data_IF_097497101375
#
_entry.id   IF_097497101375
#
_cell.length_a   1.000
_cell.length_b   1.000
_cell.length_c   1.000
_cell.angle_alpha   90.00
_cell.angle_beta   90.00
_cell.angle_gamma   90.00
#
_symmetry.space_group_name_H-M   'P 1'
#
loop_
_entity.id
_entity.type
_entity.pdbx_description
1 polymer ?
#
# COMPACT_ATOMS: atom_id res chain seq x y z
N UNK A 1 27.03 21.09 7.97
CA UNK A 1 25.71 20.82 6.06
C UNK A 1 25.35 22.11 5.73
N UNK A 2 25.53 22.24 4.17
CA UNK A 2 24.58 23.53 3.92
C UNK A 2 23.26 22.85 2.84
N UNK A 3 22.05 23.49 3.62
CA UNK A 3 20.62 23.40 2.94
C UNK A 3 20.73 23.65 1.49
N UNK A 4 20.57 22.20 0.46
CA UNK A 4 20.09 22.47 -0.91
C UNK A 4 19.01 22.54 -1.44
N UNK A 5 18.17 21.86 -0.81
CA UNK A 5 16.93 21.81 -1.19
C UNK A 5 16.05 22.22 0.33
N UNK A 6 14.92 22.42 0.29
CA UNK A 6 13.84 23.21 0.93
C UNK A 6 12.20 22.83 0.56
N UNK A 7 11.93 22.05 2.06
CA UNK A 7 10.76 21.49 1.68
C UNK A 7 9.55 22.48 2.51
N UNK A 8 8.32 22.50 2.46
CA UNK A 8 7.63 23.39 2.70
C UNK A 8 6.23 22.09 2.93
N UNK A 9 6.01 21.63 4.25
CA UNK A 9 4.91 21.09 3.84
C UNK A 9 3.42 21.66 5.57
N UNK A 10 2.22 22.01 4.31
CA UNK A 10 1.26 22.64 5.20
C UNK A 10 0.25 21.56 6.04
N UNK A 11 -0.36 21.88 6.90
CA UNK A 11 -1.41 21.03 7.35
C UNK A 11 -2.52 21.26 6.88
N UNK A 12 -3.24 20.38 6.77
CA UNK A 12 -4.95 20.50 6.22
C UNK A 12 -5.89 21.02 6.94
N UNK A 13 -6.13 20.46 8.46
CA UNK A 13 -7.24 21.00 9.16
C UNK A 13 -6.54 22.08 10.32
N UNK A 14 -7.72 23.24 9.38
CA UNK A 14 -7.60 24.32 10.37
C UNK A 14 -7.89 24.55 12.20
N UNK A 15 -6.46 25.47 12.45
CA UNK A 15 -6.24 25.01 13.87
C UNK A 15 -6.01 23.67 14.60
N UNK A 16 -5.28 23.22 14.21
CA UNK A 16 -5.10 21.39 14.10
C UNK A 16 -3.60 21.46 14.65
N UNK A 17 -2.82 22.61 14.44
CA UNK A 17 -1.47 22.82 14.66
C UNK A 17 -0.58 21.60 14.59
N UNK A 18 -0.85 21.57 12.91
CA UNK A 18 0.22 20.53 12.31
C UNK A 18 1.34 21.16 12.45
N UNK A 19 2.70 20.08 13.03
CA UNK A 19 3.76 20.30 13.14
C UNK A 19 3.77 20.57 14.88
N UNK A 20 3.03 20.20 15.23
CA UNK A 20 3.60 20.18 17.03
C UNK A 20 4.08 19.48 17.15
N UNK A 21 4.37 18.60 17.50
CA UNK A 21 5.46 17.53 17.27
C UNK A 21 5.66 16.98 16.16
N UNK A 22 7.02 15.94 16.17
CA UNK A 22 7.67 15.44 15.44
C UNK A 22 8.63 14.23 15.82
N UNK A 23 8.45 13.26 14.96
CA UNK A 23 9.47 12.07 15.45
C UNK A 23 10.24 11.46 14.02
N UNK A 24 11.36 11.31 14.17
CA UNK A 24 11.83 10.41 13.06
C UNK A 24 11.81 8.98 13.78
N UNK A 25 11.30 8.16 12.24
CA UNK A 25 10.97 7.09 12.80
C UNK A 25 11.43 5.64 11.76
N UNK A 26 12.45 6.58 11.06
CA UNK A 26 13.28 5.05 10.16
C UNK A 26 12.34 5.01 8.97
N UNK A 27 12.83 3.51 8.38
CA UNK A 27 11.82 3.46 7.38
C UNK A 27 10.38 2.38 7.72
N UNK A 28 9.42 3.67 7.60
CA UNK A 28 8.44 2.51 7.89
C UNK A 28 7.58 1.77 6.88
N UNK A 29 8.18 1.68 5.85
CA UNK A 29 7.49 0.91 4.55
C UNK A 29 8.60 0.07 3.34
N UNK A 30 9.78 0.59 4.01
CA UNK A 30 11.48 -0.60 3.92
C UNK A 30 11.47 0.12 2.20
N UNK A 31 11.22 1.06 1.90
CA UNK A 31 11.53 1.90 0.73
C UNK A 31 13.21 2.25 0.43
N UNK A 32 14.07 1.96 1.68
CA UNK A 32 15.53 2.69 1.38
C UNK A 32 15.32 4.13 2.43
N UNK A 33 14.35 4.80 2.75
CA UNK A 33 14.49 6.01 2.94
C UNK A 33 13.88 6.26 4.27
N UNK A 34 14.41 7.05 4.83
CA UNK A 34 13.95 7.28 6.46
C UNK A 34 12.79 8.04 6.36
N UNK A 35 11.40 7.39 7.13
CA UNK A 35 10.37 8.13 7.42
C UNK A 35 10.19 8.95 8.54
N UNK A 36 9.35 9.85 8.81
CA UNK A 36 8.84 10.46 10.21
C UNK A 36 7.83 11.15 10.35
N UNK A 37 6.86 11.33 11.53
CA UNK A 37 5.60 11.54 11.85
C UNK A 37 5.87 12.77 12.75
N UNK A 38 3.98 13.77 11.96
CA UNK A 38 3.94 14.91 12.02
C UNK A 38 2.58 14.64 13.10
N UNK A 39 2.79 15.42 14.68
CA UNK A 39 1.27 15.16 15.14
C UNK A 39 0.64 16.75 14.72
N UNK A 40 -0.66 16.60 14.96
CA UNK A 40 -1.72 17.84 14.90
C UNK A 40 -2.66 17.66 15.67
N UNK A 41 -2.52 17.88 17.66
CA UNK A 41 -3.22 17.23 18.75
C UNK A 41 -4.47 17.90 18.76
N UNK A 42 -5.09 18.81 18.03
CA UNK A 42 -6.48 19.14 17.62
C UNK A 42 -6.78 19.23 16.59
N UNK A 43 -6.25 18.28 15.49
CA UNK A 43 -6.61 17.98 14.18
C UNK A 43 -7.82 16.64 14.81
N UNK A 44 -8.91 16.83 13.22
CA UNK A 44 -9.79 16.16 12.79
C UNK A 44 -11.30 16.35 14.20
N UNK A 45 -12.08 15.28 13.58
CA UNK A 45 -13.13 15.70 14.71
C UNK A 45 -13.38 15.92 16.01
N UNK A 46 -13.86 17.14 16.36
CA UNK A 46 -14.08 17.23 18.30
C UNK A 46 -12.47 17.71 18.05
N UNK A 47 -11.65 18.21 17.92
CA UNK A 47 -10.47 17.75 18.30
C UNK A 47 -9.78 16.58 18.77
N UNK A 48 -9.86 15.39 18.57
CA UNK A 48 -9.81 14.46 18.71
C UNK A 48 -7.99 14.17 18.72
N UNK A 49 -7.51 14.66 17.83
CA UNK A 49 -5.82 14.69 17.52
C UNK A 49 -5.26 14.12 16.06
N UNK A 50 -4.72 14.26 15.56
CA UNK A 50 -4.15 13.23 14.42
C UNK A 50 -2.68 13.13 14.09
N UNK A 51 -2.11 12.45 13.76
CA UNK A 51 -0.48 12.04 13.11
C UNK A 51 -0.87 11.85 11.91
N UNK A 52 0.46 12.05 11.41
CA UNK A 52 0.66 12.43 10.09
C UNK A 52 1.77 11.41 9.41
N UNK A 53 1.95 10.38 8.85
CA UNK A 53 3.47 9.35 8.63
C UNK A 53 3.52 10.13 6.80
N UNK A 54 4.66 11.26 6.78
CA UNK A 54 5.55 11.47 5.84
C UNK A 54 6.77 10.06 5.36
N UNK A 55 6.46 9.84 4.11
CA UNK A 55 7.61 9.22 3.35
C UNK A 55 8.37 9.94 2.97
N UNK A 56 9.71 9.46 3.14
CA UNK A 56 11.14 9.95 2.45
C UNK A 56 11.01 9.09 1.04
N UNK A 57 12.24 9.66 0.23
CA UNK A 57 12.23 9.23 -0.86
C UNK A 57 13.44 9.91 -1.61
N UNK A 58 13.94 9.18 -2.74
CA UNK A 58 15.30 9.69 -3.55
C UNK A 58 15.05 11.31 -3.79
N UNK A 59 13.99 12.08 -4.23
CA UNK A 59 13.78 13.25 -3.96
C UNK A 59 13.60 14.28 -2.63
N UNK A 60 13.66 13.41 -1.67
CA UNK A 60 13.86 14.61 -0.79
C UNK A 60 12.60 13.94 0.38
N UNK A 61 11.69 14.63 1.02
CA UNK A 61 10.37 14.22 1.46
C UNK A 61 9.40 14.43 0.53
N UNK A 62 8.58 13.40 0.36
CA UNK A 62 7.00 13.54 0.15
C UNK A 62 6.28 14.30 0.41
N UNK A 63 5.80 15.40 -0.12
CA UNK A 63 4.90 16.58 0.33
C UNK A 63 3.48 16.12 1.04
N UNK A 64 2.63 15.22 0.23
CA UNK A 64 1.82 14.91 0.82
C UNK A 64 1.71 14.00 1.73
N UNK A 65 1.14 14.01 3.00
CA UNK A 65 1.30 12.48 3.50
C UNK A 65 0.75 11.25 3.14
N UNK A 66 1.45 10.03 3.41
CA UNK A 66 0.31 8.51 2.94
C UNK A 66 -0.49 8.33 4.06
N UNK A 67 -0.57 8.40 4.90
CA UNK A 67 -1.83 8.20 5.93
C UNK A 67 -2.04 9.40 6.74
N UNK A 68 -3.16 9.30 7.40
CA UNK A 68 -3.56 10.30 8.81
C UNK A 68 -4.42 9.26 9.29
N UNK A 69 -3.82 9.23 10.70
CA UNK A 69 -4.04 8.33 11.82
C UNK A 69 -5.08 9.52 12.65
N UNK A 70 -6.70 9.67 12.77
CA UNK A 70 -7.14 10.19 13.35
C UNK A 70 -7.45 9.50 14.88
N UNK A 71 -7.12 10.40 16.42
CA UNK A 71 -6.73 9.85 17.63
C UNK A 71 -8.84 9.19 17.86
N UNK A 72 -9.75 9.90 16.64
CA UNK A 72 -10.89 9.26 17.13
C UNK A 72 -11.00 8.08 16.58
N UNK A 73 -10.19 7.51 15.94
CA UNK A 73 -9.91 5.71 15.58
C UNK A 73 -9.50 5.06 16.63
N UNK A 74 -9.23 5.75 17.61
CA UNK A 74 -8.62 5.26 18.39
C UNK A 74 -9.77 4.83 20.09
N UNK A 75 -10.42 5.53 19.57
CA UNK A 75 -11.65 5.89 20.66
C UNK A 75 -12.26 6.89 20.99
N UNK A 76 -13.70 7.01 21.42
CA UNK A 76 -14.05 8.34 21.42
C UNK A 76 -13.98 9.29 22.17
N UNK A 77 -13.22 8.59 23.43
CA UNK A 77 -12.85 9.74 24.78
C UNK A 77 -11.24 10.48 24.04
N UNK A 78 -10.32 10.07 23.12
CA UNK A 78 -9.47 10.31 22.43
C UNK A 78 -9.38 11.96 22.62
N UNK A 79 -8.41 12.76 23.10
CA UNK A 79 -8.34 14.08 22.49
C UNK A 79 -6.74 13.99 23.13
N UNK A 80 -6.21 15.32 22.30
CA UNK A 80 -4.81 15.80 21.72
C UNK A 80 -4.28 14.84 21.50
N UNK A 81 -4.62 13.69 20.63
CA UNK A 81 -3.96 12.96 20.22
C UNK A 81 -2.73 13.07 18.98
N UNK A 82 -1.31 12.68 19.51
CA UNK A 82 -0.23 13.51 17.97
C UNK A 82 0.65 14.55 19.18
N UNK A 83 0.31 14.51 20.41
CA UNK A 83 1.10 16.14 21.41
C UNK A 83 2.05 15.17 21.17
N UNK A 84 2.31 14.03 21.79
CA UNK A 84 3.96 13.15 21.65
C UNK A 84 3.90 12.61 21.35
N UNK A 85 4.77 11.75 20.38
CA UNK A 85 5.31 11.26 18.78
C UNK A 85 6.59 10.36 19.00
N UNK A 86 6.54 9.29 19.30
CA UNK A 86 7.61 8.11 19.48
C UNK A 86 7.67 7.38 18.66
N UNK A 87 9.38 7.27 17.67
CA UNK A 87 9.09 6.04 17.05
C UNK A 87 10.54 4.98 16.77
N UNK A 88 10.55 4.66 15.64
CA UNK A 88 12.19 3.93 14.94
C UNK A 88 12.45 2.78 16.09
N UNK A 89 11.10 1.90 16.76
CA UNK A 89 11.72 1.17 17.61
C UNK A 89 10.85 -0.30 17.30
N UNK A 90 11.42 -1.37 16.52
CA UNK A 90 10.39 -2.60 16.47
C UNK A 90 10.12 -3.22 18.11
N UNK A 91 8.61 -2.73 18.51
CA UNK A 91 7.96 -3.24 19.42
C UNK A 91 7.63 -4.63 19.63
N UNK A 92 7.49 -5.21 18.74
CA UNK A 92 6.48 -6.38 18.29
C UNK A 92 7.76 -7.94 18.34
N UNK A 93 9.04 -7.32 17.48
CA UNK A 93 9.85 -8.24 16.93
C UNK A 93 9.63 -8.67 15.39
N UNK A 94 8.82 -7.78 15.10
CA UNK A 94 8.04 -8.00 13.43
C UNK A 94 9.51 -7.40 12.26
N UNK A 95 10.47 -6.69 12.68
CA UNK A 95 11.56 -6.20 11.64
C UNK A 95 10.91 -4.70 11.62
N UNK A 96 10.02 -4.48 11.59
CA UNK A 96 9.70 -2.92 11.47
C UNK A 96 9.61 -2.45 12.49
N UNK A 97 10.06 -1.33 12.37
CA UNK A 97 9.43 0.13 13.44
C UNK A 97 8.56 0.82 13.76
N UNK A 98 8.08 0.54 14.93
CA UNK A 98 6.96 1.12 15.50
C UNK A 98 6.96 2.55 15.78
N UNK A 99 5.26 2.80 16.29
CA UNK A 99 5.25 4.27 16.69
C UNK A 99 4.52 4.12 17.89
N UNK A 100 4.48 5.21 18.87
CA UNK A 100 4.48 5.78 20.32
C UNK A 100 3.43 7.00 20.06
N UNK A 101 1.83 7.09 20.65
CA UNK A 101 1.53 8.45 20.29
C UNK A 101 1.08 8.91 21.46
N UNK A 102 1.01 9.91 21.99
CA UNK A 102 0.78 10.19 23.54
C UNK A 102 -0.89 11.28 23.20
N UNK A 103 -1.54 11.05 24.11
CA UNK A 103 -2.81 11.98 24.23
C UNK A 103 -2.94 12.34 25.60
N UNK A 104 -2.18 13.11 26.16
CA UNK A 104 -2.24 13.80 27.50
C UNK A 104 -3.45 13.97 27.74
N UNK A 105 -4.50 15.15 27.49
CA UNK A 105 -5.64 15.26 27.54
C UNK A 105 -6.86 14.36 27.70
N UNK A 106 -6.69 13.24 27.35
CA UNK A 106 -7.57 12.03 27.70
C UNK A 106 -6.98 11.04 28.38
N UNK A 107 -5.07 11.02 28.96
CA UNK A 107 -4.57 10.21 29.66
C UNK A 107 -4.65 9.18 29.01
N UNK A 108 -4.07 9.26 27.38
CA UNK A 108 -3.64 7.70 26.49
C UNK A 108 -2.80 7.72 25.77
N UNK A 109 -2.13 6.90 25.91
CA UNK A 109 -0.77 6.72 25.10
C UNK A 109 -1.19 5.46 23.70
N UNK A 110 -1.62 5.50 22.48
CA UNK A 110 -1.52 4.48 21.34
C UNK A 110 -0.27 4.02 20.81
N UNK A 111 0.29 2.93 21.27
CA UNK A 111 1.05 2.03 20.37
C UNK A 111 0.58 1.44 19.12
N UNK A 112 1.19 1.32 17.94
CA UNK A 112 0.82 1.11 16.85
C UNK A 112 2.35 0.38 16.09
N UNK A 113 1.75 -0.95 16.08
CA UNK A 113 2.67 -1.38 15.30
C UNK A 113 2.59 -1.32 13.31
N UNK A 114 3.29 -1.52 12.88
CA UNK A 114 3.36 -1.64 11.80
C UNK A 114 3.33 -2.99 11.25
N UNK A 115 2.79 -3.31 9.67
CA UNK A 115 2.80 -4.04 8.92
C UNK A 115 3.84 -4.66 8.31
N UNK A 116 3.84 -5.85 7.65
CA UNK A 116 5.21 -6.45 6.98
C UNK A 116 4.82 -5.93 5.41
N UNK A 117 6.28 -5.67 4.75
CA UNK A 117 5.53 -4.81 3.15
C UNK A 117 5.84 -5.86 2.18
N UNK A 118 4.55 -6.13 1.46
CA UNK A 118 5.02 -7.20 0.30
C UNK A 118 5.15 -6.33 -1.32
N UNK A 119 6.23 -6.46 -1.73
CA UNK A 119 6.20 -6.59 -3.25
C UNK A 119 6.32 -7.23 -3.88
N UNK A 120 4.83 -7.30 -4.60
CA UNK A 120 4.57 -8.32 -5.86
C UNK A 120 5.13 -7.84 -7.25
N UNK A 121 5.75 -8.49 -7.57
CA UNK A 121 6.28 -8.34 -9.21
C UNK A 121 5.32 -9.40 -10.01
N UNK A 122 4.40 -9.12 -11.13
CA UNK A 122 3.69 -9.23 -11.93
C UNK A 122 4.41 -9.57 -13.52
N UNK A 123 4.06 -10.41 -14.39
CA UNK A 123 4.50 -10.11 -15.99
C UNK A 123 3.45 -11.33 -16.26
N UNK A 124 2.63 -10.95 -17.23
CA UNK A 124 1.62 -11.61 -18.24
C UNK A 124 2.60 -11.71 -19.73
N UNK A 125 2.10 -13.04 -20.77
CA UNK A 125 3.23 -12.65 -21.93
C UNK A 125 3.24 -11.41 -22.67
N UNK A 126 4.43 -11.24 -23.48
CA UNK A 126 4.02 -9.95 -23.88
C UNK A 126 3.33 -9.35 -24.83
N UNK A 127 3.12 -7.69 -24.67
CA UNK A 127 2.40 -6.73 -25.20
C UNK A 127 1.73 -6.74 -26.82
N UNK A 128 3.25 -7.01 -27.12
CA UNK A 128 2.67 -7.46 -29.17
C UNK A 128 2.65 -8.53 -29.30
N UNK A 129 1.38 -9.85 -29.18
CA UNK A 129 1.56 -11.09 -30.10
C UNK A 129 -0.04 -10.73 -30.90
N UNK A 130 0.21 -10.68 -32.19
CA UNK A 130 -0.32 -11.09 -33.10
C UNK A 130 -1.28 -12.20 -33.32
N UNK A 131 -2.48 -12.20 -32.73
CA UNK A 131 -3.39 -13.60 -32.73
C UNK A 131 -3.45 -13.68 -34.51
N UNK A 132 -3.06 -14.91 -35.22
CA UNK A 132 -3.70 -15.29 -36.47
C UNK A 132 -4.67 -15.65 -36.53
N UNK A 133 -6.10 -14.97 -37.11
CA UNK A 133 -7.37 -15.74 -36.36
C UNK A 133 -7.31 -17.12 -37.28
N UNK A 134 -6.28 -17.09 -38.56
CA UNK A 134 -6.89 -18.79 -39.44
C UNK A 134 -6.06 -19.64 -38.55
N UNK A 135 -5.50 -19.75 -37.97
CA UNK A 135 -5.14 -20.54 -36.90
C UNK A 135 -5.91 -21.33 -36.82
N UNK A 136 -6.51 -22.55 -36.65
CA UNK A 136 -7.60 -22.82 -35.63
C UNK A 136 -7.15 -24.42 -35.09
N UNK A 137 -6.44 -23.79 -33.80
CA UNK A 137 -5.26 -24.53 -33.31
C UNK A 137 -6.47 -25.46 -31.87
N UNK A 138 -7.24 -24.95 -31.94
CA UNK A 138 -8.07 -25.54 -30.72
C UNK A 138 -9.32 -25.86 -30.63
N UNK A 139 -9.93 -26.84 -30.17
CA UNK A 139 -11.48 -27.12 -30.66
C UNK A 139 -12.65 -26.74 -29.25
N UNK A 140 -12.98 -26.12 -29.42
CA UNK A 140 -14.02 -25.04 -28.26
C UNK A 140 -14.57 -25.89 -27.69
N UNK A 141 -15.63 -26.16 -28.68
CA UNK A 141 -17.08 -27.14 -28.57
C UNK A 141 -17.37 -27.65 -29.93
N UNK A 142 -18.36 -28.78 -29.37
CA UNK A 142 -18.75 -29.51 -30.67
C UNK A 142 -20.05 -28.46 -31.55
N UNK A 143 -20.51 -26.86 -31.29
CA UNK A 143 -21.52 -26.28 -31.42
C UNK A 143 -20.69 -25.25 -32.51
N UNK A 144 -19.25 -24.75 -32.00
CA UNK A 144 -18.56 -23.60 -32.50
C UNK A 144 -17.28 -23.94 -33.11
N UNK A 145 -16.96 -25.44 -32.88
CA UNK A 145 -15.94 -25.85 -33.62
C UNK A 145 -14.59 -25.54 -33.18
N UNK A 146 -13.51 -25.66 -34.58
CA UNK A 146 -12.35 -25.33 -34.30
C UNK A 146 -11.97 -23.57 -34.61
N UNK A 147 -11.46 -23.08 -33.52
CA UNK A 147 -11.29 -21.77 -32.80
C UNK A 147 -9.37 -21.47 -32.75
N UNK A 148 -8.84 -19.97 -33.02
CA UNK A 148 -7.70 -19.83 -33.13
C UNK A 148 -7.78 -19.45 -31.12
N UNK A 149 -7.17 -20.46 -30.18
CA UNK A 149 -6.69 -20.36 -29.40
C UNK A 149 -5.34 -19.37 -28.94
N UNK A 150 -5.19 -19.57 -27.44
CA UNK A 150 -3.65 -18.74 -27.28
C UNK A 150 -3.61 -19.05 -25.16
N UNK A 151 -2.77 -19.72 -25.26
CA UNK A 151 -2.42 -20.31 -23.78
C UNK A 151 -2.03 -18.25 -23.10
N UNK A 152 -2.39 -17.80 -22.09
CA UNK A 152 -2.01 -16.53 -21.61
C UNK A 152 -1.46 -17.37 -20.68
N UNK A 153 0.14 -16.95 -20.10
CA UNK A 153 0.64 -17.24 -18.83
C UNK A 153 1.11 -16.16 -18.12
N UNK A 154 0.52 -15.97 -16.71
CA UNK A 154 0.71 -14.99 -15.69
C UNK A 154 1.98 -15.22 -15.23
N UNK A 155 3.29 -14.79 -14.43
CA UNK A 155 4.35 -14.95 -13.92
C UNK A 155 4.01 -14.00 -12.83
N UNK A 156 3.85 -14.70 -10.97
CA UNK A 156 4.08 -13.59 -10.05
C UNK A 156 4.87 -14.14 -8.90
N UNK A 157 5.71 -13.16 -8.73
CA UNK A 157 6.83 -13.35 -7.55
C UNK A 157 6.76 -12.00 -6.82
N UNK A 158 6.60 -12.36 -5.20
CA UNK A 158 6.76 -11.63 -4.48
C UNK A 158 7.76 -11.46 -3.16
N UNK A 159 8.06 -10.62 -2.96
CA UNK A 159 9.55 -10.04 -1.73
C UNK A 159 9.06 -9.16 -0.52
N UNK A 160 8.87 -10.21 0.48
CA UNK A 160 8.41 -9.60 1.79
C UNK A 160 10.03 -8.73 2.47
N UNK A 161 9.27 -7.80 3.01
CA UNK A 161 10.17 -7.64 4.26
C UNK A 161 9.48 -7.16 5.67
N UNK A 162 10.27 -7.36 6.99
CA UNK A 162 9.97 -7.59 8.19
C UNK A 162 8.89 -9.47 7.96
N UNK A 163 8.39 -10.06 9.35
CA UNK A 163 7.90 -11.08 9.42
C UNK A 163 6.71 -11.34 8.63
N UNK A 164 7.16 -11.08 6.96
CA UNK A 164 6.05 -11.60 5.93
C UNK A 164 5.98 -12.83 6.10
N UNK A 165 4.56 -13.59 5.78
CA UNK A 165 4.41 -14.71 5.97
C UNK A 165 5.11 -15.45 4.94
N UNK A 166 5.46 -16.85 5.08
CA UNK A 166 6.19 -17.62 3.74
C UNK A 166 4.80 -18.17 2.56
N UNK A 167 3.73 -17.93 2.97
CA UNK A 167 2.44 -18.41 2.10
C UNK A 167 1.52 -16.71 2.54
N UNK A 168 0.85 -16.35 0.35
CA UNK A 168 0.38 -15.05 1.16
C UNK A 168 -0.36 -15.71 -0.21
N UNK A 169 -1.85 -15.47 -0.33
CA UNK A 169 -2.71 -16.13 -1.06
C UNK A 169 -3.18 -14.31 -1.81
N UNK A 170 -3.01 -15.25 -3.08
CA UNK A 170 -3.19 -14.21 -4.41
C UNK A 170 -4.70 -14.54 -5.25
N UNK A 171 -6.13 -13.29 -5.20
CA UNK A 171 -6.60 -13.32 -5.96
C UNK A 171 -6.25 -12.33 -7.41
N UNK A 172 -6.09 -13.51 -8.44
CA UNK A 172 -5.97 -12.93 -9.70
C UNK A 172 -7.43 -12.69 -10.27
N UNK A 173 -7.53 -11.47 -11.18
CA UNK A 173 -8.73 -11.32 -11.82
C UNK A 173 -7.88 -11.14 -13.30
N UNK A 174 -8.64 -11.77 -14.23
CA UNK A 174 -8.47 -11.74 -15.99
C UNK A 174 -9.60 -10.98 -16.31
N UNK A 175 -9.26 -9.76 -17.00
CA UNK A 175 -10.15 -9.19 -18.04
C UNK A 175 -9.70 -9.32 -19.27
N UNK A 176 -10.36 -9.97 -20.38
CA UNK A 176 -10.34 -10.17 -21.91
C UNK A 176 -10.85 -8.65 -22.68
N UNK A 177 -10.57 -8.20 -23.32
CA UNK A 177 -10.87 -7.31 -24.23
C UNK A 177 -11.65 -6.25 -23.37
N UNK A 178 -11.53 -5.76 -22.43
CA UNK A 178 -11.73 -5.03 -21.50
C UNK A 178 -12.29 -3.75 -22.45
N UNK A 179 -10.92 -2.68 -22.92
CA UNK A 179 -11.47 -1.79 -23.98
C UNK A 179 -12.78 -2.00 -25.32
N UNK A 180 -13.05 -3.20 -25.38
CA UNK A 180 -14.07 -3.21 -26.46
C UNK A 180 -15.52 -3.60 -25.53
N UNK A 181 -16.68 -3.19 -26.48
CA UNK A 181 -17.98 -3.24 -25.80
C UNK A 181 -18.62 -4.92 -26.22
N UNK A 182 -18.53 -5.10 -27.29
CA UNK A 182 -18.49 -6.98 -27.56
C UNK A 182 -17.21 -7.31 -27.38
N UNK A 183 -17.24 -8.09 -26.08
CA UNK A 183 -15.69 -9.30 -26.06
C UNK A 183 -15.54 -9.83 -26.95
N UNK A 184 -14.18 -9.99 -27.81
CA UNK A 184 -14.11 -10.95 -28.46
C UNK A 184 -13.00 -11.93 -28.96
N UNK A 185 -12.70 -12.28 -27.17
CA UNK A 185 -12.40 -13.43 -27.06
C UNK A 185 -12.80 -13.71 -25.29
N UNK A 186 -12.39 -15.23 -24.86
CA UNK A 186 -13.20 -15.78 -23.63
C UNK A 186 -12.24 -16.63 -23.35
N UNK A 187 -12.55 -16.60 -22.01
CA UNK A 187 -11.83 -18.20 -21.61
C UNK A 187 -12.08 -18.90 -21.92
N UNK A 188 -11.47 -19.88 -21.79
CA UNK A 188 -12.24 -21.71 -22.17
C UNK A 188 -12.14 -22.56 -20.36
N UNK A 189 -13.27 -22.52 -19.78
CA UNK A 189 -13.21 -22.77 -18.50
C UNK A 189 -12.80 -23.93 -17.63
N UNK A 190 -12.16 -25.04 -18.55
CA UNK A 190 -12.10 -26.00 -18.68
C UNK A 190 -10.28 -26.32 -18.54
N UNK A 191 -10.11 -24.94 -19.42
CA UNK A 191 -8.60 -25.06 -19.39
C UNK A 191 -8.00 -23.90 -18.53
N UNK A 192 -8.94 -23.70 -16.95
CA UNK A 192 -8.24 -22.46 -16.43
C UNK A 192 -7.22 -23.02 -15.21
N UNK A 193 -5.84 -23.15 -15.14
CA UNK A 193 -5.11 -24.07 -14.36
C UNK A 193 -4.67 -22.69 -13.69
N UNK A 194 -4.26 -23.11 -12.20
CA UNK A 194 -3.75 -22.85 -11.45
C UNK A 194 -2.48 -24.00 -10.89
N UNK A 195 -1.17 -23.59 -10.96
CA UNK A 195 -0.35 -24.10 -10.39
C UNK A 195 0.86 -23.59 -9.85
N UNK A 196 0.67 -23.81 -8.15
CA UNK A 196 1.26 -23.40 -7.28
C UNK A 196 2.82 -24.06 -6.95
N UNK A 197 3.80 -23.40 -7.65
CA UNK A 197 5.29 -23.38 -7.18
C UNK A 197 5.78 -22.87 -6.44
#
# INVERSE_FOLDING_TARGET
GVFDRTSVIVGEDQWGRFGFSLAAVGDLNQDGYNDFIVGAPYAGKNKAGAVYIMHGSKDGVRQKYTQKIEGGAMGPRMKTFGFAVAGGVDVDGNGMPDVAVGAWKSGNVAVMTTKPVVTVTGQTDADSVTINVEDKNCDVDAKIGKQSCRTINTCLRYEGKGDTPNDLEFILRYNLDDHSPEPRAYFLQRDVVSEIA
#
